data_IF_043495483465
#
_entry.id   IF_043495483465
#
_cell.length_a   1.000
_cell.length_b   1.000
_cell.length_c   1.000
_cell.angle_alpha   90.00
_cell.angle_beta   90.00
_cell.angle_gamma   90.00
#
_symmetry.space_group_name_H-M   'P 1'
#
loop_
_entity.id
_entity.type
_entity.pdbx_description
1 polymer ?
#
# COMPACT_ATOMS: atom_id res chain seq x y z
N UNK A 1 11.88 22.56 5.13
CA UNK A 1 11.53 21.76 4.39
C UNK A 1 10.42 20.73 4.81
N UNK A 2 9.89 20.10 3.46
CA UNK A 2 8.36 19.30 3.77
C UNK A 2 7.07 20.13 4.83
N UNK A 3 7.24 21.11 4.57
CA UNK A 3 6.08 22.09 4.83
C UNK A 3 5.12 22.10 3.54
N UNK A 4 5.33 21.98 2.61
CA UNK A 4 4.81 22.19 1.53
C UNK A 4 4.15 20.88 0.54
N UNK A 5 4.51 19.44 1.50
CA UNK A 5 4.18 17.85 1.37
C UNK A 5 5.29 17.26 1.32
N UNK A 6 5.32 15.95 1.20
CA UNK A 6 6.28 14.64 1.12
C UNK A 6 6.22 13.68 0.40
N UNK A 7 7.16 13.32 -0.36
CA UNK A 7 7.01 12.08 -0.83
C UNK A 7 7.75 10.99 -0.25
N UNK A 8 6.95 9.81 -0.08
CA UNK A 8 8.11 8.31 0.61
C UNK A 8 8.05 7.60 -0.39
N UNK A 9 7.21 7.50 -1.50
CA UNK A 9 6.53 6.69 -2.46
C UNK A 9 8.04 5.66 -3.01
N UNK A 10 8.29 4.32 -3.57
CA UNK A 10 9.30 3.90 -4.18
C UNK A 10 8.24 2.97 -5.45
N UNK A 11 8.75 3.71 -6.33
CA UNK A 11 8.71 2.73 -7.94
C UNK A 11 9.16 0.95 -7.64
N UNK A 12 8.03 0.28 -8.10
CA UNK A 12 8.16 -1.46 -7.02
C UNK A 12 7.74 -1.47 -6.25
N UNK A 13 8.08 -0.95 -5.16
CA UNK A 13 7.25 -1.41 -4.09
C UNK A 13 5.82 -1.75 -3.29
N UNK A 14 5.64 -2.52 -2.62
CA UNK A 14 4.32 -3.60 -2.10
C UNK A 14 4.29 -3.21 -1.31
N UNK A 15 3.02 -3.53 -0.71
CA UNK A 15 2.68 -3.79 1.09
C UNK A 15 3.62 -4.18 1.78
N UNK A 16 4.28 -5.66 1.12
CA UNK A 16 5.00 -6.64 1.77
C UNK A 16 6.97 -6.02 1.56
N UNK A 17 7.33 -6.65 2.45
CA UNK A 17 8.74 -6.45 2.51
C UNK A 17 9.44 -7.16 1.46
N UNK A 18 8.74 -8.52 1.38
CA UNK A 18 9.00 -9.14 0.31
C UNK A 18 9.13 -8.74 -0.91
N UNK A 19 8.20 -7.92 -1.26
CA UNK A 19 7.96 -7.40 -2.77
C UNK A 19 8.65 -6.65 -3.12
N UNK A 20 9.90 -7.05 -3.95
CA UNK A 20 11.43 -6.96 -4.77
C UNK A 20 12.35 -6.35 -3.89
N UNK A 21 12.51 -7.15 -2.58
CA UNK A 21 13.36 -6.72 -1.33
C UNK A 21 14.85 -6.26 -2.24
N UNK A 22 15.30 -5.37 -1.46
CA UNK A 22 16.59 -4.78 -1.81
C UNK A 22 16.72 -3.76 -2.87
N UNK A 23 15.52 -3.80 -3.61
CA UNK A 23 15.66 -2.94 -4.85
C UNK A 23 14.36 -2.05 -5.05
N UNK A 24 14.18 -1.85 -3.32
CA UNK A 24 12.96 -0.92 -3.28
C UNK A 24 12.85 -0.82 -1.97
N UNK A 25 12.54 0.91 -1.80
CA UNK A 25 11.72 1.06 -0.24
C UNK A 25 10.28 0.42 0.07
N UNK A 26 10.64 -0.60 0.84
CA UNK A 26 9.55 -1.15 1.19
C UNK A 26 8.61 -0.06 1.86
N UNK A 27 7.24 -0.62 2.32
CA UNK A 27 6.20 0.40 3.17
C UNK A 27 6.62 0.83 4.55
N UNK A 28 7.15 -0.75 4.77
CA UNK A 28 7.44 -0.15 6.11
C UNK A 28 8.57 0.59 6.60
N UNK A 29 9.37 0.78 5.65
CA UNK A 29 10.78 1.56 5.53
C UNK A 29 10.34 3.38 4.91
N UNK A 30 9.33 3.25 3.85
CA UNK A 30 8.57 4.69 3.73
C UNK A 30 7.67 5.28 5.04
N UNK A 31 7.32 4.38 6.13
CA UNK A 31 6.64 4.64 7.07
C UNK A 31 7.85 5.35 8.17
N UNK A 32 8.90 4.87 8.12
CA UNK A 32 10.00 5.06 8.67
C UNK A 32 10.54 6.70 8.67
N UNK A 33 10.67 6.47 7.22
CA UNK A 33 11.10 7.67 6.70
C UNK A 33 9.72 9.07 7.35
N UNK A 34 8.21 8.40 6.99
CA UNK A 34 7.17 9.72 7.51
C UNK A 34 7.81 9.83 9.02
N UNK A 35 8.18 8.78 9.44
CA UNK A 35 8.49 9.09 11.59
C UNK A 35 9.14 10.34 11.75
N UNK A 36 10.28 10.02 10.70
CA UNK A 36 11.71 11.26 10.88
C UNK A 36 10.83 12.79 10.04
N UNK A 37 10.27 12.50 9.22
CA UNK A 37 9.08 13.65 9.15
C UNK A 37 8.73 14.43 9.73
N UNK A 38 7.82 13.91 10.72
CA UNK A 38 6.88 13.76 11.99
C UNK A 38 8.03 14.60 12.62
N UNK A 39 9.14 13.73 13.72
CA UNK A 39 9.85 14.44 14.13
C UNK A 39 10.97 15.88 13.89
N UNK A 40 10.91 15.79 12.81
CA UNK A 40 11.46 16.87 12.25
C UNK A 40 10.32 18.51 11.96
N UNK A 41 8.97 17.93 12.07
CA UNK A 41 7.83 18.96 12.17
C UNK A 41 7.63 19.10 13.72
N UNK A 42 7.96 18.10 14.25
CA UNK A 42 8.09 18.51 16.05
C UNK A 42 9.02 19.50 16.05
N UNK A 43 10.12 19.42 15.86
CA UNK A 43 11.12 20.37 16.10
C UNK A 43 11.11 21.66 15.82
N UNK A 44 10.50 21.96 14.74
CA UNK A 44 9.92 22.97 14.21
C UNK A 44 8.75 24.13 14.59
N UNK A 45 7.65 23.01 14.85
CA UNK A 45 6.40 23.89 15.43
C UNK A 45 6.00 23.32 16.49
N UNK A 46 6.46 22.33 17.34
CA UNK A 46 6.30 21.79 18.48
C UNK A 46 5.58 20.95 18.50
N UNK A 47 4.77 19.93 19.66
CA UNK A 47 4.16 18.76 19.51
C UNK A 47 2.93 19.25 18.93
N UNK A 48 1.95 20.51 19.50
CA UNK A 48 0.49 20.91 19.12
C UNK A 48 1.10 21.67 17.56
N UNK A 49 1.53 22.44 17.18
CA UNK A 49 1.63 22.82 15.97
C UNK A 49 1.87 21.15 14.69
N UNK A 50 2.81 20.57 15.40
CA UNK A 50 3.39 19.03 14.04
C UNK A 50 1.52 18.23 13.84
N UNK A 51 1.14 17.85 15.20
CA UNK A 51 0.30 17.37 15.04
C UNK A 51 -0.71 17.94 14.74
N UNK A 52 -1.04 19.49 14.65
CA UNK A 52 -2.55 19.85 13.82
C UNK A 52 -1.82 19.99 12.29
N UNK A 53 -0.84 20.16 11.79
CA UNK A 53 -0.08 20.31 10.70
C UNK A 53 -0.49 18.69 10.35
N UNK A 54 0.06 17.20 10.74
CA UNK A 54 -0.34 16.33 10.74
C UNK A 54 -1.95 15.66 10.15
N UNK A 55 -2.47 16.22 11.32
CA UNK A 55 -3.97 16.18 11.35
C UNK A 55 -4.45 16.85 10.10
N UNK A 56 -4.44 17.93 9.79
CA UNK A 56 -4.41 18.41 8.15
C UNK A 56 -4.36 18.03 7.05
N UNK A 57 -3.22 17.36 7.05
CA UNK A 57 -2.31 16.71 5.81
C UNK A 57 -3.38 15.63 5.08
N UNK A 58 -2.96 15.13 3.74
CA UNK A 58 -4.01 14.12 3.55
C UNK A 58 -2.87 13.17 2.97
N UNK A 59 -3.07 12.20 3.19
CA UNK A 59 -2.20 10.62 3.24
C UNK A 59 -2.54 10.13 1.85
N UNK A 60 -1.94 10.00 0.45
CA UNK A 60 -2.32 9.08 -0.42
C UNK A 60 -1.37 8.34 -0.54
N UNK A 61 -2.49 7.26 -0.95
CA UNK A 61 -1.72 5.40 -0.81
C UNK A 61 -1.61 5.01 -2.20
N UNK A 62 -0.80 4.65 -2.96
CA UNK A 62 -0.69 3.27 -4.10
C UNK A 62 -0.05 2.54 -3.96
N UNK A 63 -0.42 1.22 -3.66
CA UNK A 63 0.21 0.24 -2.85
C UNK A 63 -0.60 -1.05 -3.21
N UNK A 64 0.09 -2.60 -3.04
CA UNK A 64 -0.74 -3.36 -3.73
C UNK A 64 -0.12 -3.93 -5.40
N UNK A 65 -0.52 -3.32 -6.15
CA UNK A 65 -0.27 -3.38 -7.18
C UNK A 65 1.23 -4.51 -7.54
N UNK A 66 2.24 -4.08 -6.94
CA UNK A 66 3.11 -4.97 -7.24
C UNK A 66 3.39 -6.10 -6.23
N UNK A 67 2.69 -6.36 -5.04
CA UNK A 67 2.48 -7.42 -4.49
C UNK A 67 1.86 -8.39 -5.62
N UNK A 68 0.66 -8.25 -6.40
CA UNK A 68 0.70 -9.25 -7.09
C UNK A 68 1.11 -9.84 -8.24
N UNK A 69 1.45 -8.40 -9.16
CA UNK A 69 2.71 -8.34 -10.47
C UNK A 69 3.53 -9.24 -10.21
N UNK A 70 3.98 -9.45 -8.82
CA UNK A 70 5.37 -10.23 -8.54
C UNK A 70 5.02 -11.59 -8.72
N UNK A 71 3.59 -11.94 -8.18
CA UNK A 71 3.55 -13.41 -8.54
C UNK A 71 3.51 -13.91 -9.76
N UNK A 72 2.77 -13.23 -10.93
CA UNK A 72 2.81 -13.10 -12.18
C UNK A 72 3.70 -13.54 -13.14
N UNK A 73 4.61 -12.51 -12.75
CA UNK A 73 5.29 -12.13 -13.63
C UNK A 73 6.70 -13.06 -13.93
N UNK A 74 6.49 -14.30 -12.84
CA UNK A 74 7.68 -15.28 -13.03
C UNK A 74 6.48 -16.38 -12.12
N UNK A 75 7.23 -17.56 -12.41
CA UNK A 75 6.69 -19.14 -11.81
C UNK A 75 7.47 -18.17 -9.65
N UNK A 76 6.05 -18.31 -9.63
CA UNK A 76 6.13 -17.77 -8.41
C UNK A 76 5.75 -19.33 -7.14
N UNK A 77 5.96 -19.74 -6.49
CA UNK A 77 5.50 -20.87 -5.55
C UNK A 77 4.26 -20.69 -4.65
N UNK A 78 4.09 -19.41 -4.30
CA UNK A 78 3.20 -18.61 -3.37
C UNK A 78 1.80 -18.96 -3.91
N UNK A 79 1.98 -18.85 -5.56
CA UNK A 79 0.47 -19.00 -5.62
C UNK A 79 0.24 -20.73 -5.40
N UNK A 80 0.60 -21.36 -5.57
CA UNK A 80 0.31 -22.63 -5.29
C UNK A 80 0.44 -22.43 -2.93
N UNK A 81 0.97 -22.26 -2.55
CA UNK A 81 0.87 -21.68 -1.12
C UNK A 81 -0.05 -21.73 -0.62
N UNK A 82 -0.62 -20.63 -1.22
CA UNK A 82 -1.81 -19.65 -0.45
C UNK A 82 -2.88 -19.45 -1.39
N UNK A 83 -4.51 -19.81 -1.04
CA UNK A 83 -5.19 -19.04 -1.52
C UNK A 83 -5.54 -17.76 -1.99
N UNK A 84 -6.23 -17.31 -3.26
CA UNK A 84 -6.20 -15.81 -3.66
C UNK A 84 -6.51 -15.14 -1.96
N UNK A 85 -7.42 -15.42 -1.74
CA UNK A 85 -8.09 -14.51 -0.53
C UNK A 85 -6.87 -14.12 1.13
N UNK A 86 -6.37 -15.43 1.41
CA UNK A 86 -5.04 -15.34 1.76
C UNK A 86 -3.96 -14.71 1.85
N UNK A 87 -3.85 -14.82 0.92
CA UNK A 87 -2.52 -13.83 0.18
C UNK A 87 -3.15 -11.98 0.20
N UNK A 88 -4.02 -11.52 -0.18
CA UNK A 88 -5.11 -10.59 -0.36
C UNK A 88 -4.92 -10.51 1.35
N UNK A 89 -5.35 -11.00 2.10
CA UNK A 89 -5.07 -10.80 3.76
C UNK A 89 -4.14 -10.50 4.45
N UNK A 90 -3.24 -11.11 3.91
CA UNK A 90 -1.83 -10.48 4.21
C UNK A 90 -1.22 -9.35 3.47
N UNK A 91 -1.75 -8.70 2.22
CA UNK A 91 -1.82 -7.67 2.33
C UNK A 91 -2.50 -6.49 2.62
N UNK A 92 -3.64 -6.78 3.08
CA UNK A 92 -4.44 -5.88 3.54
C UNK A 92 -4.29 -5.75 5.04
N UNK A 93 -3.54 -6.47 5.59
CA UNK A 93 -3.25 -6.66 6.70
C UNK A 93 -2.15 -5.63 7.32
N UNK A 94 -0.91 -5.40 6.56
CA UNK A 94 0.25 -4.76 6.44
C UNK A 94 0.13 -3.29 5.71
N UNK A 95 -1.53 -3.52 4.76
CA UNK A 95 -1.83 -1.95 4.62
C UNK A 95 -2.73 -1.11 6.06
N UNK A 96 -3.47 -1.89 6.76
CA UNK A 96 -3.96 -1.77 8.16
C UNK A 96 -3.35 -1.01 9.17
N UNK A 97 -1.71 -1.87 9.01
CA UNK A 97 -1.28 -1.94 10.47
C UNK A 97 -0.38 -0.42 9.74
N UNK A 98 0.01 0.31 8.80
CA UNK A 98 0.44 1.05 8.39
C UNK A 98 -0.48 2.53 8.61
N UNK A 99 -1.63 2.22 8.21
CA UNK A 99 -2.86 3.26 8.71
C UNK A 99 -2.82 3.68 10.16
N UNK A 100 -3.08 2.62 11.00
CA UNK A 100 -2.69 2.76 12.52
C UNK A 100 -1.44 3.39 12.73
N UNK A 101 -0.85 3.35 12.05
CA UNK A 101 0.61 3.98 12.58
C UNK A 101 0.75 5.22 12.60
N UNK A 102 0.36 5.43 10.98
CA UNK A 102 -0.07 6.90 10.42
C UNK A 102 -1.26 8.20 11.70
N UNK A 103 -2.49 6.82 11.89
CA UNK A 103 -3.38 7.69 13.21
C UNK A 103 -2.59 7.71 14.29
N UNK A 104 -1.96 7.18 14.81
CA UNK A 104 -1.58 7.46 16.37
C UNK A 104 -0.83 8.45 16.39
N UNK A 105 0.32 8.95 14.88
CA UNK A 105 1.16 10.18 15.43
C UNK A 105 0.22 11.41 14.87
N UNK A 106 -1.24 11.25 14.81
CA UNK A 106 -2.39 12.35 14.08
C UNK A 106 -2.63 12.71 13.38
N UNK A 107 -2.23 11.70 11.94
CA UNK A 107 -3.04 12.04 10.94
C UNK A 107 -4.35 11.09 10.61
N UNK A 108 -5.30 12.02 10.17
CA UNK A 108 -6.70 11.71 10.23
C UNK A 108 -7.74 11.78 8.39
N UNK A 109 -6.73 12.17 7.14
CA UNK A 109 -7.28 12.09 6.34
C UNK A 109 -6.82 11.12 5.22
N UNK A 110 -7.11 9.91 4.56
CA UNK A 110 -6.05 8.61 4.06
C UNK A 110 -7.09 8.78 2.24
N UNK A 111 -6.17 8.81 1.31
CA UNK A 111 -6.76 8.52 0.32
C UNK A 111 -6.08 7.08 -0.02
N UNK A 112 -6.89 6.20 -0.88
CA UNK A 112 -6.36 4.80 -1.27
C UNK A 112 -6.70 4.74 -3.24
N UNK A 113 -6.33 4.65 -4.06
CA UNK A 113 -6.41 4.37 -5.07
C UNK A 113 -6.46 2.81 -4.66
N UNK A 114 -7.47 1.91 -5.80
CA UNK A 114 -7.75 0.64 -5.77
C UNK A 114 -6.30 0.26 -6.88
N UNK A 115 -6.03 -1.05 -6.87
CA UNK A 115 -5.16 -1.80 -7.69
C UNK A 115 -6.01 -2.06 -9.00
N UNK A 116 -5.27 -1.33 -10.08
CA UNK A 116 -5.63 -1.59 -11.49
C UNK A 116 -5.57 -2.77 -11.97
N UNK A 117 -6.61 -3.54 -13.18
CA UNK A 117 -6.55 -4.57 -13.52
C UNK A 117 -5.27 -5.32 -13.93
N UNK A 118 -4.68 -5.33 -13.34
CA UNK A 118 -3.36 -5.82 -13.68
C UNK A 118 -2.99 -7.13 -14.77
N UNK A 119 -3.88 -7.57 -14.54
CA UNK A 119 -4.12 -9.07 -15.79
C UNK A 119 -4.00 -8.31 -17.52
N UNK A 120 -4.24 -7.37 -17.44
CA UNK A 120 -4.69 -6.29 -18.78
C UNK A 120 -3.19 -5.59 -19.25
N UNK A 121 -2.20 -5.34 -18.35
CA UNK A 121 -1.27 -5.01 -18.68
C UNK A 121 -0.09 -5.74 -19.63
N UNK A 122 0.27 -4.97 -20.32
CA UNK A 122 1.34 -5.48 -21.50
C UNK A 122 2.12 -6.95 -20.66
N UNK A 123 2.94 -6.04 -19.86
CA UNK A 123 3.29 -7.50 -19.16
C UNK A 123 3.20 -9.05 -19.36
N UNK A 124 1.67 -8.85 -18.57
CA UNK A 124 0.92 -10.15 -18.31
C UNK A 124 -0.24 -10.71 -19.89
N UNK A 125 -0.62 -9.96 -20.09
CA UNK A 125 -1.35 -10.10 -21.44
C UNK A 125 0.06 -10.58 -22.56
N UNK A 126 1.29 -10.18 -22.39
CA UNK A 126 2.38 -11.49 -23.42
C UNK A 126 2.27 -12.59 -22.78
N UNK A 127 2.12 -13.20 -21.95
CA UNK A 127 2.01 -14.50 -21.58
C UNK A 127 0.80 -15.39 -21.81
N UNK A 128 -0.13 -14.71 -22.07
CA UNK A 128 -1.57 -15.39 -22.77
C UNK A 128 -1.18 -15.48 -24.30
N UNK A 129 -1.74 -16.24 -24.81
CA UNK A 129 -1.66 -16.96 -26.07
C UNK A 129 -2.82 -16.61 -27.16
N UNK A 130 -3.44 -15.60 -26.76
CA UNK A 130 -4.45 -14.40 -27.54
C UNK A 130 -3.76 -13.49 -27.28
N UNK A 131 -2.94 -12.86 -26.61
CA UNK A 131 -3.40 -11.81 -25.61
C UNK A 131 -4.49 -10.83 -25.06
N UNK A 132 -5.07 -11.91 -24.38
CA UNK A 132 -6.12 -11.62 -23.59
C UNK A 132 -5.63 -10.98 -22.33
N UNK A 133 -6.17 -10.87 -21.17
CA UNK A 133 -6.39 -10.47 -19.91
C UNK A 133 -6.13 -11.50 -19.00
N UNK A 134 -4.76 -11.52 -18.59
CA UNK A 134 -4.49 -12.99 -17.40
C UNK A 134 -5.35 -12.73 -16.14
N UNK A 135 -6.26 -13.98 -16.31
CA UNK A 135 -7.50 -14.19 -15.62
C UNK A 135 -7.37 -13.91 -13.90
N UNK A 136 -6.44 -15.14 -13.65
CA UNK A 136 -6.25 -15.11 -12.47
C UNK A 136 -6.01 -14.00 -11.65
N UNK A 137 -4.73 -13.79 -12.10
CA UNK A 137 -4.77 -12.40 -11.43
C UNK A 137 -5.58 -10.87 -11.41
N UNK A 138 -6.41 -10.94 -12.54
CA UNK A 138 -7.97 -9.80 -11.78
C UNK A 138 -8.64 -10.71 -10.82
N UNK A 139 -8.40 -11.97 -10.39
CA UNK A 139 -8.86 -12.47 -9.25
C UNK A 139 -8.65 -11.55 -8.37
N UNK A 140 -7.19 -11.65 -7.88
CA UNK A 140 -6.27 -11.30 -7.24
C UNK A 140 -6.80 -9.79 -6.94
N UNK A 141 -6.88 -8.68 -7.70
CA UNK A 141 -6.96 -7.29 -7.68
C UNK A 141 -8.56 -7.25 -7.07
N UNK A 142 -9.63 -8.22 -7.78
CA UNK A 142 -10.82 -8.11 -7.48
C UNK A 142 -11.23 -8.10 -5.93
N UNK A 143 -10.61 -9.58 -5.16
CA UNK A 143 -10.61 -9.62 -4.15
C UNK A 143 -9.61 -8.49 -3.52
N UNK A 144 -8.59 -7.84 -3.32
CA UNK A 144 -8.16 -6.88 -2.74
C UNK A 144 -8.91 -5.43 -2.82
N UNK A 145 -9.57 -5.36 -3.75
CA UNK A 145 -10.33 -3.84 -3.82
C UNK A 145 -11.20 -4.22 -3.10
N UNK A 146 -12.07 -5.26 -3.02
CA UNK A 146 -13.08 -5.18 -2.44
C UNK A 146 -12.92 -4.96 -0.65
N UNK A 147 -11.81 -6.12 -0.24
CA UNK A 147 -11.02 -6.45 1.34
C UNK A 147 -10.09 -5.13 1.61
N UNK A 148 -10.01 -4.52 0.89
CA UNK A 148 -9.36 -2.93 1.22
C UNK A 148 -10.37 -2.13 1.49
N UNK A 149 -11.88 -1.95 0.65
CA UNK A 149 -12.80 -1.59 0.98
C UNK A 149 -13.60 -1.63 2.32
N UNK A 150 -13.98 -2.77 2.63
CA UNK A 150 -14.25 -3.35 3.66
C UNK A 150 -13.50 -2.86 4.95
N UNK A 151 -12.04 -3.03 5.21
CA UNK A 151 -11.23 -2.76 5.93
C UNK A 151 -10.80 -1.54 6.34
N UNK A 152 -10.96 -0.64 5.48
CA UNK A 152 -11.01 0.90 5.84
C UNK A 152 -12.17 1.37 6.28
N UNK A 153 -13.53 0.55 6.40
CA UNK A 153 -14.85 1.07 6.58
C UNK A 153 -14.89 0.38 8.17
N UNK A 154 -14.33 -0.47 8.05
CA UNK A 154 -14.06 -0.93 9.33
C UNK A 154 -12.96 -0.26 10.19
N UNK A 155 -12.04 0.08 10.24
CA UNK A 155 -10.77 1.10 10.38
C UNK A 155 -11.88 2.16 11.10
N UNK A 156 -12.58 3.12 10.37
CA UNK A 156 -13.18 4.17 10.03
C UNK A 156 -13.83 3.98 11.60
N UNK A 157 -14.74 2.89 12.07
CA UNK A 157 -15.61 2.83 13.26
C UNK A 157 -14.61 2.61 14.43
N UNK A 158 -13.58 1.89 14.38
CA UNK A 158 -12.39 1.81 15.66
C UNK A 158 -11.20 2.84 15.63
N UNK A 159 -11.31 3.83 14.74
CA UNK A 159 -10.27 4.74 14.44
C UNK A 159 -10.90 5.98 15.03
N UNK A 160 -11.20 7.11 15.81
CA UNK A 160 -12.27 7.97 16.72
C UNK A 160 -10.95 9.24 15.94
#
# INVERSE_FOLDING_TARGET
QFLDGSNFASGGAGALVETFTGLVIDLHMQVKNYKKVEEWLISKLGEVGAKERLRRAVYMFSVGTNDYLGLFMATNPLLSTYTPSQYVDIVIGNITSVITEIYKTGGRKFAFLNVPPIGCMPVLRMQTLDGSCQNESLIYVRKHNEALLQALMQLEKKLP
#
